data_IF_160548054783
#
_entry.id   IF_160548054783
#
_cell.length_a   1.000
_cell.length_b   1.000
_cell.length_c   1.000
_cell.angle_alpha   90.00
_cell.angle_beta   90.00
_cell.angle_gamma   90.00
#
_symmetry.space_group_name_H-M   'P 1'
#
loop_
_entity.id
_entity.type
_entity.pdbx_description
1 polymer ?
#
# COMPACT_ATOMS: atom_id res chain seq x y z
N UNK A 1 -5.31 -36.77 45.78
CA UNK A 1 -4.88 -36.29 44.04
C UNK A 1 -6.05 -35.87 43.99
N UNK A 2 -6.45 -34.61 43.46
CA UNK A 2 -7.78 -34.26 42.87
C UNK A 2 -7.69 -32.63 42.35
N UNK A 3 -6.64 -32.67 40.94
CA UNK A 3 -6.65 -31.71 39.84
C UNK A 3 -7.13 -30.14 39.98
N UNK A 4 -5.63 -29.35 39.72
CA UNK A 4 -5.73 -28.29 39.56
C UNK A 4 -6.29 -27.77 38.20
N UNK A 5 -7.75 -26.71 38.23
CA UNK A 5 -8.04 -26.53 37.47
C UNK A 5 -7.09 -25.57 36.84
N UNK A 6 -7.12 -25.94 35.56
CA UNK A 6 -5.94 -25.01 34.47
C UNK A 6 -6.91 -24.49 33.59
N UNK A 7 -6.54 -22.68 34.39
CA UNK A 7 -6.75 -21.54 33.85
C UNK A 7 -6.80 -21.54 32.11
N UNK A 8 -7.68 -21.54 31.73
CA UNK A 8 -7.92 -21.51 30.38
C UNK A 8 -7.71 -20.16 29.94
N UNK A 9 -6.27 -20.09 29.38
CA UNK A 9 -5.88 -19.02 29.05
C UNK A 9 -5.97 -19.06 27.23
N UNK A 10 -7.07 -18.34 26.51
CA UNK A 10 -7.32 -18.12 25.54
C UNK A 10 -5.59 -17.55 25.15
N UNK A 11 -5.49 -18.06 24.37
CA UNK A 11 -4.27 -17.20 23.29
C UNK A 11 -5.06 -16.08 22.15
N UNK A 12 -4.76 -15.02 22.15
CA UNK A 12 -5.50 -14.02 21.33
C UNK A 12 -4.53 -13.74 20.05
N UNK A 13 -4.68 -13.95 18.89
CA UNK A 13 -3.59 -13.13 18.53
C UNK A 13 -3.12 -11.75 17.76
N UNK A 14 -2.12 -11.35 18.38
CA UNK A 14 -1.79 -9.62 18.55
C UNK A 14 -1.23 -9.65 17.16
N UNK A 15 -1.75 -8.86 16.24
CA UNK A 15 -0.86 -8.36 15.32
C UNK A 15 -0.11 -6.86 15.09
N UNK A 16 0.52 -6.68 15.37
CA UNK A 16 1.29 -5.32 15.08
C UNK A 16 2.10 -4.76 13.91
N UNK A 17 1.62 -4.06 13.71
CA UNK A 17 2.41 -3.60 12.16
C UNK A 17 4.06 -2.98 11.79
N UNK A 18 4.51 -3.51 11.54
CA UNK A 18 6.14 -2.32 11.40
C UNK A 18 5.95 -1.13 11.22
N UNK A 19 7.06 -0.78 11.71
CA UNK A 19 7.54 0.94 11.03
C UNK A 19 7.42 0.90 9.56
N UNK A 20 7.70 0.33 9.07
CA UNK A 20 8.03 0.55 7.94
C UNK A 20 6.42 0.21 6.80
N UNK A 21 5.71 -1.11 7.65
CA UNK A 21 4.76 -1.24 7.29
C UNK A 21 3.53 0.16 7.29
N UNK A 22 3.48 0.73 8.43
CA UNK A 22 3.42 2.30 8.38
C UNK A 22 3.56 3.32 7.32
N UNK A 23 4.86 3.35 7.27
CA UNK A 23 5.69 4.32 6.62
C UNK A 23 5.10 3.84 5.33
N UNK A 24 4.86 3.50 4.27
CA UNK A 24 4.63 3.09 3.20
C UNK A 24 2.95 3.35 2.91
N UNK A 25 2.25 2.93 4.15
CA UNK A 25 0.76 3.01 3.78
C UNK A 25 0.66 4.87 3.61
N UNK A 26 1.35 5.21 4.50
CA UNK A 26 1.31 6.39 5.27
C UNK A 26 1.40 7.74 3.90
N UNK A 27 2.54 7.27 3.02
CA UNK A 27 3.25 8.11 2.21
C UNK A 27 2.83 7.81 0.57
N UNK A 28 1.75 6.86 0.80
CA UNK A 28 0.83 6.19 -0.28
C UNK A 28 -0.41 6.86 -0.17
N UNK A 29 -1.23 6.87 -1.93
CA UNK A 29 -2.25 7.45 -2.50
C UNK A 29 -3.06 6.59 -2.96
N UNK A 30 -4.78 6.46 -2.83
CA UNK A 30 -5.47 5.72 -3.51
C UNK A 30 -5.70 6.33 -4.91
N UNK A 31 -5.56 5.84 -6.09
CA UNK A 31 -5.96 6.62 -7.25
C UNK A 31 -7.22 5.37 -8.11
N UNK A 32 -7.65 5.90 -9.00
CA UNK A 32 -8.82 5.19 -9.77
C UNK A 32 -8.04 5.45 -11.16
N UNK A 33 -8.52 4.08 -11.61
CA UNK A 33 -7.68 3.94 -13.26
C UNK A 33 -8.79 4.43 -13.99
N UNK A 34 -9.10 5.42 -14.78
CA UNK A 34 -10.05 5.95 -16.33
C UNK A 34 -9.97 4.67 -16.75
N UNK A 35 -11.39 4.99 -17.66
CA UNK A 35 -11.50 4.17 -18.93
C UNK A 35 -11.14 2.61 -18.97
N UNK A 36 -11.36 1.77 -18.02
CA UNK A 36 -11.19 0.66 -18.00
C UNK A 36 -9.49 0.30 -18.49
N UNK A 37 -8.47 0.95 -18.10
CA UNK A 37 -7.40 0.65 -18.65
C UNK A 37 -6.42 -0.41 -18.09
N UNK A 38 -5.79 -1.38 -18.30
CA UNK A 38 -4.68 -2.01 -17.83
C UNK A 38 -3.79 -1.34 -16.85
N UNK A 39 -3.50 -1.68 -15.79
CA UNK A 39 -2.80 -1.15 -14.56
C UNK A 39 -1.50 -1.28 -15.36
N UNK A 40 -1.23 -2.07 -15.98
CA UNK A 40 0.38 -2.07 -16.50
C UNK A 40 0.74 -0.95 -17.80
N UNK A 41 -0.46 -0.69 -18.05
CA UNK A 41 -0.30 0.51 -19.50
C UNK A 41 -0.49 1.78 -19.01
N UNK A 42 -1.18 1.75 -17.85
CA UNK A 42 -1.24 3.67 -16.96
C UNK A 42 0.53 3.57 -16.53
N UNK A 43 0.81 2.27 -15.66
CA UNK A 43 2.21 2.26 -15.11
C UNK A 43 3.32 2.70 -16.32
N UNK A 44 3.43 2.26 -17.79
CA UNK A 44 4.27 2.70 -18.25
C UNK A 44 4.50 3.94 -18.97
N UNK A 45 3.09 4.33 -18.99
CA UNK A 45 2.99 6.06 -18.97
C UNK A 45 3.24 6.90 -18.26
N UNK A 46 3.26 6.35 -17.11
CA UNK A 46 3.57 7.26 -15.58
C UNK A 46 5.35 7.08 -15.65
N UNK A 47 5.53 5.92 -15.99
CA UNK A 47 7.15 5.97 -16.32
C UNK A 47 7.52 6.53 -17.22
N UNK A 48 6.86 7.03 -18.83
CA UNK A 48 7.35 7.56 -19.97
C UNK A 48 6.97 8.98 -19.60
N UNK A 49 6.51 9.70 -18.65
CA UNK A 49 6.24 10.64 -18.37
C UNK A 49 7.52 11.31 -17.35
N UNK A 50 8.44 10.62 -16.91
CA UNK A 50 9.02 10.73 -15.84
C UNK A 50 9.14 10.58 -14.42
N UNK A 51 7.71 9.57 -13.88
CA UNK A 51 7.80 9.06 -12.58
C UNK A 51 8.09 7.60 -12.53
N UNK A 52 9.93 7.87 -12.52
CA UNK A 52 9.96 6.41 -12.56
C UNK A 52 10.41 5.74 -11.36
N UNK A 53 9.70 6.51 -10.12
CA UNK A 53 9.96 5.99 -8.71
C UNK A 53 8.47 5.70 -8.20
N UNK A 54 7.09 5.51 -9.18
CA UNK A 54 6.05 5.33 -8.39
C UNK A 54 5.62 4.33 -9.08
N UNK A 55 5.17 3.40 -8.40
CA UNK A 55 4.75 2.11 -8.50
C UNK A 55 3.63 1.84 -8.19
N UNK A 56 2.40 0.87 -9.35
CA UNK A 56 1.21 0.92 -8.82
C UNK A 56 0.73 -0.42 -8.96
N UNK A 57 -0.05 -0.23 -7.47
CA UNK A 57 -0.41 -1.89 -7.03
C UNK A 57 -1.52 -1.66 -7.47
N UNK A 58 -2.53 -3.23 -7.57
CA UNK A 58 -4.14 -2.98 -8.21
C UNK A 58 -4.76 -3.13 -6.40
N UNK A 59 -5.47 -2.87 -6.43
CA UNK A 59 -6.65 -3.00 -5.43
C UNK A 59 -7.49 -3.76 -5.23
N UNK A 60 -7.95 -4.17 -6.86
CA UNK A 60 -9.10 -4.48 -7.61
C UNK A 60 -9.76 -3.36 -8.33
N UNK A 61 -10.24 -4.20 -9.01
CA UNK A 61 -11.74 -3.47 -10.08
C UNK A 61 -10.79 -2.46 -10.64
N UNK A 62 -11.10 -1.31 -10.35
CA UNK A 62 -10.55 0.19 -10.98
C UNK A 62 -9.62 1.03 -9.60
N UNK A 63 -9.39 0.22 -9.01
CA UNK A 63 -8.70 1.25 -7.82
C UNK A 63 -7.04 0.59 -7.53
N UNK A 64 -6.11 1.57 -7.76
CA UNK A 64 -5.02 1.04 -7.45
C UNK A 64 -4.06 1.82 -6.25
N UNK A 65 -3.11 1.45 -5.28
CA UNK A 65 -2.60 2.07 -4.79
C UNK A 65 -1.37 2.46 -5.33
N UNK A 66 -0.88 3.77 -5.02
CA UNK A 66 0.17 4.51 -5.57
C UNK A 66 1.29 4.81 -4.40
N UNK A 67 2.34 4.55 -5.05
CA UNK A 67 3.59 4.48 -4.17
C UNK A 67 5.06 5.22 -4.61
N UNK A 68 5.74 5.54 -3.60
CA UNK A 68 7.54 5.59 -4.17
C UNK A 68 7.82 4.30 -3.92
N UNK A 69 8.55 3.94 -4.94
CA UNK A 69 9.81 3.04 -4.65
C UNK A 69 10.59 3.30 -4.07
N UNK A 70 11.39 4.73 -3.27
CA UNK A 70 12.21 4.58 -2.51
C UNK A 70 11.53 5.36 -1.64
N UNK A 71 10.55 5.67 -0.94
CA UNK A 71 9.82 6.02 0.24
C UNK A 71 9.05 7.33 0.38
N UNK A 72 9.66 7.95 -0.83
CA UNK A 72 8.78 9.64 -0.47
C UNK A 72 7.08 9.41 -0.64
N UNK A 73 6.94 10.86 -0.24
CA UNK A 73 5.47 11.06 -0.38
C UNK A 73 4.82 11.09 -1.52
N UNK A 74 4.33 10.03 -2.39
CA UNK A 74 3.61 10.49 -3.16
C UNK A 74 2.76 11.16 -3.73
N UNK A 75 1.90 11.64 -2.50
CA UNK A 75 0.86 12.94 -3.00
C UNK A 75 2.16 14.14 -3.30
N UNK A 76 2.91 14.38 -2.86
CA UNK A 76 3.91 15.67 -2.96
C UNK A 76 4.60 15.24 -4.56
N UNK A 77 5.03 14.18 -4.67
CA UNK A 77 5.62 13.88 -6.11
C UNK A 77 4.49 14.22 -7.30
N UNK A 78 3.19 13.48 -7.01
CA UNK A 78 1.97 14.32 -7.77
C UNK A 78 1.54 15.36 -7.92
N UNK A 79 1.65 16.20 -7.08
CA UNK A 79 1.80 17.81 -7.12
C UNK A 79 2.87 18.72 -7.40
N UNK A 80 3.87 18.09 -7.66
CA UNK A 80 5.07 18.89 -8.01
C UNK A 80 4.69 18.54 -9.63
N UNK A 81 4.19 17.42 -10.27
CA UNK A 81 4.16 17.53 -11.55
C UNK A 81 3.62 19.04 -12.65
N UNK A 82 4.50 19.47 -13.46
CA UNK A 82 4.18 20.43 -14.39
C UNK A 82 3.03 20.34 -15.43
#
# INVERSE_FOLDING_TARGET
DVVKDTDRRVFMRNYRTKTDDMKWAQNGIVATVINGEAVPVVHNRITDAGFDDLVLIPMGAHKVFVRSSVGDDAMAIVNSAK
#
